data_IF_616325927238
#
_entry.id   IF_616325927238
#
_cell.length_a   1.000
_cell.length_b   1.000
_cell.length_c   1.000
_cell.angle_alpha   90.00
_cell.angle_beta   90.00
_cell.angle_gamma   90.00
#
_symmetry.space_group_name_H-M   'P 1'
#
loop_
_entity.id
_entity.type
_entity.pdbx_description
1 polymer ?
#
# COMPACT_ATOMS: atom_id res chain seq x y z
N UNK A 1 7.56 -27.16 17.29
CA UNK A 1 7.60 -25.88 18.42
C UNK A 1 6.73 -24.64 17.77
N UNK A 2 5.69 -24.73 18.48
CA UNK A 2 4.72 -23.42 17.37
C UNK A 2 5.58 -22.35 17.88
N UNK A 3 5.49 -21.29 16.92
CA UNK A 3 5.26 -19.90 16.51
C UNK A 3 4.75 -19.29 17.60
N UNK A 4 4.88 -19.14 18.59
CA UNK A 4 4.03 -17.98 19.64
C UNK A 4 4.20 -16.77 18.75
N UNK A 5 2.98 -16.21 18.64
CA UNK A 5 2.71 -14.56 18.46
C UNK A 5 3.62 -13.94 19.66
N UNK A 6 4.85 -12.94 19.62
CA UNK A 6 4.51 -12.38 20.73
C UNK A 6 3.84 -11.42 21.50
N UNK A 7 2.59 -11.44 21.17
CA UNK A 7 1.86 -10.80 21.05
C UNK A 7 0.61 -11.24 21.55
N UNK A 8 -0.12 -11.42 22.58
CA UNK A 8 -1.62 -12.11 23.24
C UNK A 8 -3.12 -11.29 22.14
N UNK A 9 -3.39 -12.31 21.99
CA UNK A 9 -4.36 -12.00 20.86
C UNK A 9 -5.40 -13.01 21.44
N UNK A 10 -6.87 -12.03 21.27
CA UNK A 10 -8.06 -11.95 21.67
C UNK A 10 -9.09 -12.74 20.65
N UNK A 11 -10.04 -14.21 21.79
CA UNK A 11 -11.13 -14.20 19.83
C UNK A 11 -12.21 -14.34 20.46
N UNK A 12 -12.51 -13.50 19.82
CA UNK A 12 -14.10 -12.92 20.39
C UNK A 12 -15.18 -14.18 19.32
N UNK A 13 -16.06 -15.05 19.52
CA UNK A 13 -16.80 -15.58 18.89
C UNK A 13 -18.34 -15.73 19.21
N UNK A 14 -19.71 -15.39 18.49
CA UNK A 14 -20.97 -15.46 19.15
C UNK A 14 -20.93 -15.90 19.74
N UNK A 15 -21.87 -16.08 20.72
CA UNK A 15 -22.08 -16.85 21.48
C UNK A 15 -21.12 -17.97 22.44
N UNK A 16 -19.99 -17.58 22.32
CA UNK A 16 -18.83 -18.51 22.76
C UNK A 16 -18.15 -17.78 24.20
N UNK A 17 -17.73 -18.38 25.10
CA UNK A 17 -17.30 -17.10 25.62
C UNK A 17 -15.23 -16.79 24.91
N UNK A 18 -14.89 -15.20 25.56
CA UNK A 18 -13.80 -15.14 24.84
C UNK A 18 -12.40 -15.61 25.62
N UNK A 19 -11.43 -15.51 24.57
CA UNK A 19 -10.57 -16.89 24.66
C UNK A 19 -9.28 -15.43 24.71
N UNK A 20 -8.65 -15.66 25.53
CA UNK A 20 -7.14 -14.82 25.61
C UNK A 20 -5.76 -15.69 25.17
N UNK A 21 -5.28 -15.94 24.47
CA UNK A 21 -4.34 -16.99 23.46
C UNK A 21 -2.91 -16.58 24.35
N UNK A 22 -2.35 -17.48 24.59
CA UNK A 22 -0.75 -16.93 25.17
C UNK A 22 0.01 -15.70 24.72
N UNK A 23 0.41 -15.19 25.09
CA UNK A 23 1.64 -13.91 24.79
C UNK A 23 1.60 -12.99 25.48
N UNK A 24 2.16 -11.70 25.32
CA UNK A 24 2.36 -10.52 26.16
C UNK A 24 1.05 -9.63 26.14
N UNK A 25 0.63 -9.00 27.06
CA UNK A 25 -0.88 -8.85 27.00
C UNK A 25 -0.79 -7.17 26.73
N UNK A 26 -1.41 -6.59 25.80
CA UNK A 26 -1.58 -5.33 25.16
C UNK A 26 -2.77 -4.56 26.02
N UNK A 27 -2.51 -3.02 25.77
CA UNK A 27 -3.77 -2.26 26.56
C UNK A 27 -5.37 -2.69 25.56
N UNK A 28 -4.70 -3.18 23.87
CA UNK A 28 -5.75 -3.21 22.77
C UNK A 28 -6.22 -4.55 22.95
N UNK A 29 -5.29 -5.95 23.85
CA UNK A 29 -6.11 -7.29 24.27
C UNK A 29 -6.70 -6.98 25.43
N UNK A 30 -6.45 -6.16 26.53
CA UNK A 30 -7.21 -5.93 27.35
C UNK A 30 -9.11 -5.54 26.98
N UNK A 31 -9.01 -4.30 26.66
CA UNK A 31 -9.83 -3.75 25.76
C UNK A 31 -10.88 -4.47 25.20
N UNK A 32 -10.40 -5.48 23.75
CA UNK A 32 -11.12 -6.32 23.48
C UNK A 32 -11.94 -7.30 24.38
N UNK A 33 -11.08 -7.93 25.27
CA UNK A 33 -11.90 -9.13 26.04
C UNK A 33 -12.57 -8.56 26.90
N UNK A 34 -12.38 -7.55 27.54
CA UNK A 34 -13.24 -6.33 28.59
C UNK A 34 -14.78 -6.49 27.53
N UNK A 35 -14.68 -5.96 26.04
CA UNK A 35 -16.05 -5.71 25.61
C UNK A 35 -16.20 -7.23 25.40
N UNK A 36 -15.57 -8.33 24.55
CA UNK A 36 -16.00 -9.36 24.37
C UNK A 36 -16.97 -10.57 25.34
N UNK A 37 -16.14 -9.75 26.85
CA UNK A 37 -16.92 -10.27 27.72
C UNK A 37 -18.23 -9.86 27.84
N UNK A 38 -18.35 -8.28 28.13
CA UNK A 38 -20.15 -7.69 28.20
C UNK A 38 -20.75 -8.38 27.29
N UNK A 39 -20.23 -8.30 25.90
CA UNK A 39 -20.90 -8.68 24.89
C UNK A 39 -21.27 -10.31 25.04
N UNK A 40 -20.72 -11.19 25.38
CA UNK A 40 -21.30 -12.85 26.07
C UNK A 40 -21.94 -12.61 27.38
N UNK A 41 -22.38 -11.82 28.09
CA UNK A 41 -22.73 -11.24 29.15
C UNK A 41 -24.08 -11.13 28.96
N UNK A 42 -24.18 -10.43 28.20
CA UNK A 42 -25.46 -9.33 27.51
C UNK A 42 -26.08 -10.50 26.47
N UNK A 43 -25.22 -11.48 25.67
CA UNK A 43 -26.07 -12.43 24.67
C UNK A 43 -26.28 -13.97 25.62
N UNK A 44 -26.07 -14.12 26.66
CA UNK A 44 -26.38 -14.82 27.65
C UNK A 44 -26.91 -14.96 28.78
N UNK A 45 -27.41 -13.56 29.36
CA UNK A 45 -28.06 -12.58 30.15
C UNK A 45 -27.54 -12.95 31.61
N UNK A 46 -26.27 -13.08 31.89
CA UNK A 46 -25.19 -13.31 32.93
C UNK A 46 -25.30 -12.49 33.77
N UNK A 47 -25.78 -12.43 35.02
CA UNK A 47 -25.54 -11.78 36.16
C UNK A 47 -24.60 -11.10 36.25
N UNK A 48 -24.24 -9.81 36.67
CA UNK A 48 -22.48 -9.29 37.03
C UNK A 48 -22.19 -9.83 37.68
N UNK A 49 -22.29 -9.79 38.32
CA UNK A 49 -21.41 -10.54 40.04
C UNK A 49 -21.13 -11.94 39.23
N UNK A 50 -22.01 -13.03 38.72
CA UNK A 50 -21.06 -14.25 37.65
C UNK A 50 -20.02 -13.85 36.61
N UNK A 51 -19.67 -13.06 36.56
CA UNK A 51 -19.00 -12.76 35.28
C UNK A 51 -17.27 -12.75 35.20
N UNK A 52 -16.70 -12.39 36.52
CA UNK A 52 -15.28 -12.41 37.07
C UNK A 52 -15.24 -13.87 37.17
N UNK A 53 -16.21 -14.92 37.65
CA UNK A 53 -16.11 -16.47 37.65
C UNK A 53 -15.60 -16.91 36.58
N UNK A 54 -16.10 -16.87 35.47
CA UNK A 54 -16.08 -17.07 34.02
C UNK A 54 -14.66 -16.05 33.08
N UNK A 55 -13.94 -15.89 33.63
CA UNK A 55 -12.48 -14.69 33.76
C UNK A 55 -11.73 -15.70 33.58
N UNK A 56 -11.50 -16.65 34.17
CA UNK A 56 -10.70 -17.41 35.08
C UNK A 56 -10.50 -18.50 33.81
N UNK A 57 -11.94 -18.94 33.04
CA UNK A 57 -11.90 -19.68 32.10
C UNK A 57 -11.15 -19.50 30.33
N UNK A 58 -11.30 -17.93 30.17
CA UNK A 58 -11.01 -16.84 29.34
C UNK A 58 -9.30 -17.18 28.94
N UNK A 59 -8.61 -17.00 29.84
CA UNK A 59 -7.26 -16.81 29.70
C UNK A 59 -6.20 -18.40 29.63
N UNK A 60 -5.42 -18.37 28.28
CA UNK A 60 -4.79 -20.12 28.19
C UNK A 60 -3.14 -19.52 28.76
N UNK A 61 -2.85 -18.35 28.91
CA UNK A 61 -1.41 -18.43 28.83
C UNK A 61 -1.45 -18.61 30.51
N UNK A 62 0.04 -19.31 30.76
CA UNK A 62 -0.40 -20.03 32.14
C UNK A 62 -0.03 -18.74 33.21
N UNK A 63 1.02 -17.39 32.62
CA UNK A 63 1.66 -16.81 33.22
C UNK A 63 0.39 -15.96 34.27
N UNK A 64 -0.76 -15.81 33.46
CA UNK A 64 -2.27 -14.90 34.08
C UNK A 64 -2.95 -15.74 34.89
N UNK A 65 -2.94 -17.33 34.50
CA UNK A 65 -3.73 -18.29 34.99
C UNK A 65 -2.95 -18.10 36.71
N UNK A 66 -1.27 -18.43 36.88
CA UNK A 66 -0.82 -18.05 38.12
C UNK A 66 -1.06 -17.08 38.71
N UNK A 67 -1.24 -15.96 38.11
CA UNK A 67 -1.58 -14.99 39.31
C UNK A 67 -2.95 -14.87 40.07
N UNK A 68 -3.90 -15.63 39.28
CA UNK A 68 -5.30 -16.05 40.15
C UNK A 68 -5.19 -17.46 40.30
N UNK A 69 -4.71 -18.28 40.33
CA UNK A 69 -4.52 -19.32 40.87
C UNK A 69 -4.49 -20.06 42.49
N UNK A 70 -3.71 -19.25 43.25
CA UNK A 70 -4.06 -19.66 44.70
C UNK A 70 -5.32 -19.31 45.14
N UNK A 71 -6.56 -20.14 45.52
CA UNK A 71 -7.62 -20.05 46.27
C UNK A 71 -8.25 -18.51 46.42
N UNK A 72 -7.42 -18.24 48.04
CA UNK A 72 -8.28 -17.69 47.99
C UNK A 72 -7.95 -15.87 47.27
N UNK A 73 -6.94 -15.82 46.70
CA UNK A 73 -7.03 -15.12 45.00
C UNK A 73 -8.12 -14.92 44.30
N UNK A 74 -8.19 -16.51 43.83
CA UNK A 74 -9.84 -16.32 43.36
C UNK A 74 -10.82 -15.88 43.30
N UNK A 75 -10.90 -16.22 45.05
CA UNK A 75 -12.34 -16.16 45.45
C UNK A 75 -12.63 -14.62 45.91
N UNK A 76 -11.60 -13.89 46.45
CA UNK A 76 -11.09 -12.39 46.23
C UNK A 76 -11.38 -11.98 45.34
N UNK A 77 -11.67 -12.41 43.97
CA UNK A 77 -11.17 -11.76 42.50
C UNK A 77 -12.88 -11.90 41.81
N UNK A 78 -13.41 -13.30 42.04
CA UNK A 78 -14.89 -13.52 41.95
C UNK A 78 -16.25 -12.56 42.27
N UNK A 79 -15.45 -11.91 43.52
CA UNK A 79 -16.36 -10.33 44.30
C UNK A 79 -16.58 -9.41 43.64
N UNK A 80 -15.16 -9.50 42.27
CA UNK A 80 -15.60 -8.02 42.04
C UNK A 80 -16.13 -8.11 40.34
N UNK A 81 -16.23 -6.98 40.66
CA UNK A 81 -16.90 -6.28 39.17
C UNK A 81 -16.02 -6.53 38.22
N UNK A 82 -16.31 -6.90 37.10
CA UNK A 82 -15.51 -6.86 35.65
C UNK A 82 -14.59 -5.68 35.43
N UNK A 83 -15.40 -4.32 35.58
CA UNK A 83 -14.11 -3.44 35.56
C UNK A 83 -13.32 -3.11 36.88
N UNK A 84 -13.58 -3.46 38.42
CA UNK A 84 -12.30 -3.88 39.08
C UNK A 84 -11.75 -4.52 38.86
N UNK A 85 -12.20 -5.94 38.20
CA UNK A 85 -10.64 -6.64 37.55
C UNK A 85 -9.89 -6.57 36.98
N UNK A 86 -10.71 -5.63 35.62
CA UNK A 86 -9.60 -5.12 34.46
C UNK A 86 -9.38 -3.92 34.78
N UNK A 87 -9.37 -3.30 36.18
CA UNK A 87 -8.41 -2.22 36.87
C UNK A 87 -7.01 -3.06 37.34
N UNK A 88 -7.13 -3.75 37.87
CA UNK A 88 -5.94 -4.88 38.51
C UNK A 88 -5.43 -6.24 37.40
N UNK A 89 -6.24 -6.26 36.23
CA UNK A 89 -4.96 -7.10 35.10
C UNK A 89 -4.48 -5.79 34.88
N UNK A 90 -5.08 -4.80 34.14
CA UNK A 90 -4.30 -3.72 33.69
C UNK A 90 -3.28 -3.23 34.50
N UNK A 91 -3.88 -2.68 35.66
CA UNK A 91 -2.36 -2.67 36.56
C UNK A 91 -1.10 -3.90 36.77
N UNK A 92 -1.41 -4.73 36.76
CA UNK A 92 -0.67 -5.86 36.52
C UNK A 92 0.47 -6.05 35.96
N UNK A 93 -0.32 -6.60 34.19
CA UNK A 93 0.35 -6.92 33.27
C UNK A 93 1.04 -5.83 31.88
N UNK A 94 -0.06 -4.75 31.95
CA UNK A 94 0.71 -3.69 31.46
C UNK A 94 1.97 -2.99 31.87
N UNK A 95 2.52 -2.33 30.97
CA UNK A 95 3.66 -1.25 31.66
C UNK A 95 3.09 -0.21 32.36
N UNK A 96 3.77 0.61 33.49
CA UNK A 96 2.79 1.51 34.61
C UNK A 96 2.59 2.74 33.10
N UNK A 97 3.20 3.07 32.35
CA UNK A 97 3.34 4.50 31.37
C UNK A 97 2.82 4.04 30.21
N UNK A 98 1.79 3.11 29.95
CA UNK A 98 1.20 2.58 29.14
C UNK A 98 0.05 3.92 28.38
N UNK A 99 -0.38 4.07 29.63
CA UNK A 99 -1.73 5.03 29.34
C UNK A 99 -0.90 6.50 28.31
N UNK A 100 0.16 7.07 29.24
CA UNK A 100 0.88 7.83 28.88
C UNK A 100 1.54 8.02 27.21
N UNK A 101 2.45 6.81 26.65
CA UNK A 101 2.44 6.56 25.56
C UNK A 101 1.18 6.61 24.37
N UNK A 102 0.45 5.68 25.02
CA UNK A 102 -0.87 5.92 24.24
C UNK A 102 -1.25 7.50 23.89
N UNK A 103 -1.29 8.53 24.81
CA UNK A 103 -1.32 9.75 24.64
C UNK A 103 -0.74 10.22 24.04
N UNK A 104 0.78 9.98 23.71
CA UNK A 104 1.90 10.58 22.95
C UNK A 104 1.55 10.37 21.50
N UNK A 105 1.62 8.85 21.75
CA UNK A 105 1.12 8.45 20.13
C UNK A 105 -0.05 9.13 19.58
N UNK A 106 -1.08 9.28 20.09
CA UNK A 106 -2.35 10.17 19.30
C UNK A 106 -1.94 11.58 19.06
N UNK A 107 -1.15 12.29 20.21
CA UNK A 107 -0.49 13.67 19.94
C UNK A 107 0.53 14.25 19.00
N UNK A 108 1.01 12.93 18.82
CA UNK A 108 2.54 13.14 18.05
C UNK A 108 2.00 12.67 16.72
N UNK A 109 0.70 11.97 16.77
CA UNK A 109 0.45 11.26 15.20
C UNK A 109 0.03 12.48 13.99
N UNK A 110 0.57 11.93 12.89
CA UNK A 110 0.38 13.09 11.43
C UNK A 110 0.12 12.08 10.28
N UNK A 111 -1.16 12.98 10.29
CA UNK A 111 -1.30 12.46 8.74
C UNK A 111 -0.20 12.13 7.44
N UNK A 112 0.10 11.09 6.93
CA UNK A 112 0.67 10.98 5.89
C UNK A 112 -0.09 10.91 4.59
N UNK A 113 1.08 11.42 3.36
CA UNK A 113 0.31 11.65 2.42
C UNK A 113 -0.28 10.25 1.63
N UNK A 114 0.47 9.15 1.71
CA UNK A 114 0.26 8.34 1.38
C UNK A 114 -1.51 7.66 2.09
N UNK A 115 -2.01 7.89 3.18
CA UNK A 115 -3.39 7.80 3.65
C UNK A 115 -4.46 8.73 3.67
N UNK A 116 -5.61 7.88 3.81
CA UNK A 116 -6.84 8.63 3.83
C UNK A 116 -7.18 9.43 5.23
N UNK A 117 -7.42 10.57 5.22
CA UNK A 117 -7.90 11.25 6.89
C UNK A 117 -8.80 9.82 7.23
N UNK A 118 -9.75 9.36 6.56
CA UNK A 118 -10.74 8.29 7.08
C UNK A 118 -9.90 7.20 7.87
N UNK A 119 -9.24 6.88 7.79
CA UNK A 119 -7.73 5.56 7.57
C UNK A 119 -7.12 6.28 9.04
N UNK A 120 -7.08 7.41 8.61
CA UNK A 120 -5.97 8.08 9.89
C UNK A 120 -6.58 8.14 10.95
N UNK A 121 -8.34 9.06 11.08
CA UNK A 121 -8.93 9.16 12.13
C UNK A 121 -9.18 7.77 12.79
N UNK A 122 -9.67 6.85 12.15
CA UNK A 122 -10.11 5.41 12.24
C UNK A 122 -8.74 4.91 13.52
N UNK A 123 -7.56 4.96 13.69
CA UNK A 123 -6.52 4.71 13.93
C UNK A 123 -6.28 5.26 15.34
N UNK A 124 -6.33 7.12 15.12
CA UNK A 124 -6.45 8.32 16.46
C UNK A 124 -7.77 7.08 17.75
N UNK A 125 -9.12 7.81 16.99
CA UNK A 125 -10.04 6.82 17.72
C UNK A 125 -10.03 5.50 18.38
N UNK A 126 -9.08 4.40 17.60
CA UNK A 126 -8.91 3.28 18.24
C UNK A 126 -8.00 3.49 19.38
N UNK A 127 -6.94 3.87 19.35
CA UNK A 127 -6.02 4.66 20.42
C UNK A 127 -6.57 5.54 21.44
N UNK A 128 -7.82 6.47 21.14
CA UNK A 128 -8.32 6.65 22.06
C UNK A 128 -9.29 5.93 23.03
N UNK A 129 -9.86 5.14 22.46
CA UNK A 129 -10.60 4.11 22.85
C UNK A 129 -9.64 3.40 24.11
N UNK A 130 -8.66 2.81 24.03
CA UNK A 130 -7.75 2.37 24.80
C UNK A 130 -7.62 3.45 25.75
N UNK A 131 -7.83 4.56 26.26
CA UNK A 131 -7.87 5.44 27.05
C UNK A 131 -8.85 5.57 28.28
N UNK A 132 -9.88 5.05 27.63
CA UNK A 132 -10.81 5.33 28.37
C UNK A 132 -11.02 4.83 29.87
N UNK A 133 -11.58 5.12 31.07
CA UNK A 133 -11.74 4.82 32.49
C UNK A 133 -10.03 5.46 32.99
N UNK A 134 -9.26 6.23 32.06
CA UNK A 134 -7.60 6.32 32.70
C UNK A 134 -7.30 8.19 32.81
N UNK A 135 -6.33 8.74 33.86
CA UNK A 135 -6.36 9.75 33.85
C UNK A 135 -5.81 10.63 32.68
N UNK A 136 -5.62 9.94 31.71
CA UNK A 136 -5.18 10.45 30.41
C UNK A 136 -5.89 10.38 29.17
N UNK A 137 -7.57 10.09 29.22
CA UNK A 137 -8.25 9.98 28.31
C UNK A 137 -8.52 11.37 27.90
N UNK A 138 -8.52 10.98 25.99
CA UNK A 138 -8.56 12.38 25.57
C UNK A 138 -10.00 12.68 24.84
N UNK A 139 -10.47 13.69 24.88
CA UNK A 139 -11.99 14.50 25.24
C UNK A 139 -11.91 14.38 23.30
N UNK A 140 -13.41 14.42 22.93
CA UNK A 140 -13.15 14.35 21.15
C UNK A 140 -12.42 15.49 20.88
N UNK A 141 -13.05 16.93 22.08
CA UNK A 141 -12.47 18.53 21.51
C UNK A 141 -11.06 18.27 21.29
N UNK A 142 -10.38 17.53 22.50
CA UNK A 142 -8.59 17.33 22.27
C UNK A 142 -8.12 16.52 20.72
N UNK A 143 -9.08 15.95 20.78
CA UNK A 143 -8.94 14.86 19.47
C UNK A 143 -8.90 15.49 17.83
N UNK A 144 -10.07 16.45 17.87
CA UNK A 144 -10.45 17.44 17.26
C UNK A 144 -8.93 18.56 16.69
N UNK A 145 -8.53 19.12 17.78
CA UNK A 145 -7.69 20.20 17.86
C UNK A 145 -6.34 19.31 17.48
N UNK A 146 -6.13 18.23 17.79
CA UNK A 146 -4.99 17.25 17.13
C UNK A 146 -5.15 16.90 15.84
N UNK A 147 -6.16 16.48 15.47
CA UNK A 147 -6.39 15.89 13.58
C UNK A 147 -6.01 17.17 13.29
N UNK A 148 -6.99 18.62 13.42
CA UNK A 148 -6.66 19.88 12.69
C UNK A 148 -4.75 19.91 12.57
N UNK A 149 -4.47 20.43 13.91
CA UNK A 149 -3.23 20.50 13.94
C UNK A 149 -2.30 19.92 13.12
N UNK A 150 -2.60 18.55 12.60
CA UNK A 150 -1.63 17.26 12.31
C UNK A 150 -1.86 16.96 11.01
N UNK A 151 -2.97 17.46 10.07
CA UNK A 151 -3.25 17.25 8.65
C UNK A 151 -2.14 17.58 7.76
N UNK A 152 -2.52 16.68 6.91
CA UNK A 152 -1.06 17.27 5.20
C UNK A 152 -1.77 18.64 5.35
N UNK A 153 -0.86 19.55 4.87
CA UNK A 153 -0.65 21.11 5.02
C UNK A 153 -1.76 21.35 3.48
N UNK A 154 -2.33 20.45 2.54
CA UNK A 154 -3.03 21.22 1.83
C UNK A 154 -4.80 20.91 1.98
N UNK A 155 -4.75 19.74 2.70
CA UNK A 155 -6.33 19.47 3.38
C UNK A 155 -6.38 20.13 4.55
N UNK A 156 -5.33 20.99 5.31
CA UNK A 156 -5.62 22.10 6.35
C UNK A 156 -6.18 23.49 5.76
N UNK A 157 -5.36 23.78 4.39
CA UNK A 157 -5.72 25.10 3.54
C UNK A 157 -7.24 24.62 3.18
N UNK A 158 -7.04 23.73 2.58
CA UNK A 158 -8.70 23.54 1.94
C UNK A 158 -10.17 23.46 3.50
N UNK A 159 -9.69 22.87 4.42
CA UNK A 159 -10.20 22.64 5.62
C UNK A 159 -10.33 24.27 6.42
N UNK A 160 -9.72 25.45 6.52
CA UNK A 160 -9.54 26.52 6.10
C UNK A 160 -10.87 27.71 5.72
N UNK A 161 -10.61 27.36 4.95
CA UNK A 161 -11.31 28.22 3.84
C UNK A 161 -12.86 27.18 4.01
N UNK A 162 -12.85 25.92 3.86
CA UNK A 162 -14.23 25.15 4.14
C UNK A 162 -14.82 26.14 5.90
N UNK A 163 -13.90 25.81 6.82
CA UNK A 163 -14.18 26.42 8.11
C UNK A 163 -14.79 27.98 8.16
N UNK A 164 -14.25 28.58 7.09
CA UNK A 164 -14.21 30.01 6.98
C UNK A 164 -15.98 30.34 6.31
N UNK A 165 -15.95 29.35 5.44
CA UNK A 165 -17.58 30.01 4.72
C UNK A 165 -18.29 29.24 5.38
N UNK A 166 -18.56 28.25 6.24
CA UNK A 166 -19.23 27.20 6.47
C UNK A 166 -18.90 27.11 8.91
N UNK A 167 -20.10 27.60 9.39
CA UNK A 167 -20.37 27.45 10.70
C UNK A 167 -20.38 25.91 11.28
N UNK A 168 -19.22 25.09 11.05
CA UNK A 168 -19.19 24.19 11.83
C UNK A 168 -18.99 24.06 13.48
N UNK A 169 -19.98 24.20 14.40
CA UNK A 169 -20.04 23.60 15.56
C UNK A 169 -19.12 22.45 16.04
N UNK A 170 -17.71 22.91 16.73
CA UNK A 170 -16.76 21.72 17.25
C UNK A 170 -17.53 20.99 18.21
N UNK A 171 -18.83 21.52 18.55
CA UNK A 171 -19.30 20.33 19.80
C UNK A 171 -20.12 19.12 18.78
N UNK A 172 -20.48 18.77 17.44
CA UNK A 172 -20.45 17.31 16.86
C UNK A 172 -19.13 17.27 15.86
N UNK A 173 -18.48 16.32 16.46
CA UNK A 173 -17.27 15.84 16.52
C UNK A 173 -17.28 14.75 15.32
N UNK A 174 -18.36 14.15 15.05
CA UNK A 174 -18.84 13.34 14.25
C UNK A 174 -19.12 13.74 13.13
N UNK A 175 -20.02 14.91 13.08
CA UNK A 175 -20.34 15.93 11.49
C UNK A 175 -18.46 16.13 11.02
N UNK A 176 -18.38 16.75 12.20
CA UNK A 176 -16.89 17.50 11.59
C UNK A 176 -15.82 16.68 11.03
N UNK A 177 -15.92 15.21 11.77
CA UNK A 177 -15.12 14.07 11.08
C UNK A 177 -15.51 13.87 9.86
N UNK A 178 -16.33 13.86 9.79
CA UNK A 178 -17.67 13.45 7.96
C UNK A 178 -17.21 14.66 7.42
N UNK A 179 -17.08 16.08 7.48
CA UNK A 179 -17.09 17.16 6.79
C UNK A 179 -15.40 16.97 6.10
N UNK A 180 -14.38 16.95 7.27
CA UNK A 180 -13.33 16.59 6.68
C UNK A 180 -13.07 15.69 5.70
N UNK A 181 -13.83 14.32 6.00
CA UNK A 181 -13.17 13.16 5.08
C UNK A 181 -13.52 13.36 3.73
N UNK A 182 -15.35 14.38 3.42
CA UNK A 182 -15.35 14.73 2.27
C UNK A 182 -14.44 15.34 1.32
N UNK A 183 -13.62 16.53 2.38
CA UNK A 183 -12.74 17.42 1.88
C UNK A 183 -11.54 16.40 1.25
N UNK A 184 -10.84 15.63 2.00
CA UNK A 184 -10.25 14.85 1.73
C UNK A 184 -10.37 13.92 0.53
N UNK A 185 -11.58 13.44 0.19
CA UNK A 185 -12.11 12.81 -0.71
C UNK A 185 -11.69 13.19 -2.22
N UNK A 186 -12.00 14.36 -2.24
CA UNK A 186 -12.47 15.74 -3.14
C UNK A 186 -10.95 15.85 -3.75
N UNK A 187 -10.03 16.06 -2.88
CA UNK A 187 -8.74 16.13 -3.08
C UNK A 187 -8.28 15.19 -3.41
N UNK A 188 -8.16 14.01 -3.43
CA UNK A 188 -7.39 12.78 -3.80
C UNK A 188 -8.05 12.83 -4.84
N UNK A 189 -9.23 13.15 -5.61
CA UNK A 189 -9.93 12.89 -6.81
C UNK A 189 -9.51 13.73 -7.34
N UNK A 190 -9.10 14.88 -7.04
CA UNK A 190 -8.38 16.49 -8.26
C UNK A 190 -7.01 15.63 -8.33
N UNK A 191 -6.51 15.34 -7.38
CA UNK A 191 -4.92 15.07 -7.36
C UNK A 191 -5.02 13.87 -8.87
N UNK A 192 -5.36 12.91 -8.36
CA UNK A 192 -5.60 11.69 -9.36
C UNK A 192 -6.13 12.09 -10.71
N UNK A 193 -6.89 13.35 -11.12
CA UNK A 193 -7.17 13.82 -12.06
C UNK A 193 -6.48 14.90 -12.70
N UNK A 194 -5.72 15.34 -12.31
CA UNK A 194 -4.38 16.33 -12.81
C UNK A 194 -3.36 15.47 -12.69
N UNK A 195 -3.00 14.17 -12.01
CA UNK A 195 -2.19 13.52 -12.64
C UNK A 195 -2.29 12.39 -13.39
N UNK A 196 -3.45 12.09 -14.01
CA UNK A 196 -4.25 11.53 -15.51
C UNK A 196 -3.75 12.81 -16.32
N UNK A 197 -3.80 13.92 -16.25
CA UNK A 197 -4.01 15.06 -17.56
C UNK A 197 -2.23 15.10 -17.76
N UNK A 198 -1.70 15.17 -16.64
CA UNK A 198 -0.27 15.31 -16.70
C UNK A 198 0.23 13.89 -17.70
N UNK A 199 -0.04 12.66 -17.45
CA UNK A 199 0.17 11.64 -17.53
C UNK A 199 -0.21 11.75 -19.55
N UNK A 200 -1.34 12.04 -19.45
CA UNK A 200 -1.82 12.13 -20.95
C UNK A 200 -0.76 13.33 -21.63
N UNK A 201 -0.80 14.06 -21.05
CA UNK A 201 -0.34 15.29 -21.83
C UNK A 201 1.42 14.98 -22.09
N UNK A 202 2.03 14.00 -21.20
CA UNK A 202 3.06 13.31 -21.63
C UNK A 202 3.18 12.03 -22.17
N UNK A 203 2.52 11.33 -22.31
CA UNK A 203 2.43 10.70 -23.79
C UNK A 203 1.52 11.22 -24.98
N UNK A 204 1.15 12.15 -25.44
CA UNK A 204 0.82 13.02 -26.56
C UNK A 204 2.21 13.72 -26.61
N UNK A 205 3.22 14.60 -25.76
CA UNK A 205 4.73 15.08 -26.10
C UNK A 205 5.39 13.80 -26.63
N UNK A 206 4.93 12.74 -26.18
CA UNK A 206 6.06 11.61 -26.99
C UNK A 206 5.68 11.27 -28.19
N UNK A 207 4.99 11.52 -28.39
CA UNK A 207 4.06 10.99 -30.01
C UNK A 207 4.60 12.20 -30.86
N UNK A 208 4.45 13.66 -30.58
CA UNK A 208 4.55 14.77 -31.18
C UNK A 208 6.23 14.80 -31.17
N UNK A 209 7.14 14.28 -30.40
CA UNK A 209 8.14 14.13 -30.87
C UNK A 209 8.95 13.50 -31.94
N UNK A 210 8.35 12.56 -33.19
CA UNK A 210 8.65 13.15 -34.29
C UNK A 210 8.61 13.71 -35.31
N UNK A 211 10.30 14.32 -35.49
CA UNK A 211 10.14 15.23 -36.36
C UNK A 211 9.76 15.24 -37.92
N UNK A 212 9.22 16.56 -38.63
CA UNK A 212 8.77 16.35 -40.01
C UNK A 212 9.77 16.69 -40.71
N UNK A 213 11.02 15.91 -40.96
CA UNK A 213 12.38 16.64 -41.61
C UNK A 213 12.21 16.15 -42.97
N UNK A 214 11.68 16.78 -44.18
CA UNK A 214 11.70 17.39 -45.22
C UNK A 214 11.25 18.75 -45.82
N UNK A 215 12.23 19.99 -45.14
CA UNK A 215 12.34 20.98 -45.90
C UNK A 215 13.17 20.97 -46.75
N UNK A 216 13.17 20.17 -48.31
CA UNK A 216 14.25 20.51 -49.47
C UNK A 216 14.35 21.65 -49.98
N UNK A 217 14.93 22.42 -49.62
CA UNK A 217 15.43 23.58 -50.92
C UNK A 217 16.59 23.41 -51.55
N UNK A 218 15.69 23.06 -52.85
CA UNK A 218 16.57 23.02 -53.71
C UNK A 218 16.71 24.18 -54.67
N UNK A 219 17.70 25.03 -54.95
CA UNK A 219 18.03 26.20 -56.16
C UNK A 219 18.66 25.23 -57.09
N UNK A 220 18.04 26.13 -58.34
CA UNK A 220 18.67 25.59 -59.84
C UNK A 220 19.66 24.61 -60.48
N UNK A 221 19.45 23.99 -61.11
CA UNK A 221 19.55 24.55 -62.52
C UNK A 221 19.29 23.59 -63.97
N UNK A 222 19.11 23.99 -64.98
CA UNK A 222 19.04 23.27 -66.81
C UNK A 222 18.66 22.06 -66.72
N UNK A 223 18.27 21.40 -68.00
CA UNK A 223 17.73 22.44 -69.46
C UNK A 223 16.54 21.49 -69.99
N UNK A 224 15.99 21.77 -70.72
CA UNK A 224 15.11 21.46 -71.64
C UNK A 224 14.38 20.23 -72.19
N UNK A 225 12.97 19.62 -72.52
CA UNK A 225 12.74 19.23 -72.96
C UNK A 225 11.12 19.12 -73.14
N UNK A 226 10.74 19.31 -74.47
CA UNK A 226 9.13 19.55 -74.56
C UNK A 226 8.01 18.54 -74.52
N UNK A 227 6.73 18.69 -74.51
CA UNK A 227 5.89 18.59 -75.25
C UNK A 227 4.79 17.21 -74.80
N UNK A 228 3.74 17.30 -74.07
CA UNK A 228 2.81 16.40 -74.33
C UNK A 228 1.67 15.66 -73.66
N UNK A 229 0.76 15.93 -72.69
CA UNK A 229 -0.40 15.34 -72.55
C UNK A 229 -0.60 13.78 -72.39
N UNK A 230 -1.70 13.81 -71.24
CA UNK A 230 -2.36 12.97 -70.67
C UNK A 230 -2.08 11.24 -70.00
N UNK A 231 -3.22 11.18 -68.63
CA UNK A 231 -3.07 9.99 -68.02
C UNK A 231 -3.45 8.63 -68.72
N UNK A 232 -3.42 7.66 -68.21
CA UNK A 232 -3.72 6.92 -66.70
C UNK A 232 -3.26 5.52 -66.06
N UNK A 233 -3.29 5.52 -64.78
CA UNK A 233 -3.78 4.01 -64.34
C UNK A 233 -2.42 2.81 -63.92
N UNK A 234 -2.02 2.71 -62.73
CA UNK A 234 -2.52 1.39 -62.20
C UNK A 234 -1.64 -0.03 -63.19
N UNK A 235 -0.66 -0.45 -62.22
CA UNK A 235 -0.21 -1.69 -61.94
C UNK A 235 0.87 -1.82 -60.87
N UNK A 236 0.48 -2.72 -59.73
CA UNK A 236 1.55 -3.50 -59.02
C UNK A 236 3.13 -4.03 -59.38
N UNK A 237 3.83 -3.87 -58.18
CA UNK A 237 4.51 -4.99 -57.96
C UNK A 237 5.75 -4.90 -58.71
N UNK A 238 7.25 -4.90 -57.85
CA UNK A 238 8.15 -5.58 -57.82
C UNK A 238 9.03 -5.15 -56.60
N UNK A 239 9.41 -6.16 -55.84
CA UNK A 239 9.95 -6.20 -54.66
C UNK A 239 11.75 -6.26 -55.44
N UNK A 240 12.75 -6.21 -54.25
CA UNK A 240 12.96 -5.69 -52.92
C UNK A 240 14.50 -5.25 -53.08
N UNK A 241 15.12 -3.87 -52.58
CA UNK A 241 16.68 -3.92 -52.70
C UNK A 241 16.77 -3.46 -51.28
N UNK A 242 17.70 -4.28 -50.46
CA UNK A 242 17.45 -4.41 -48.75
C UNK A 242 18.30 -4.02 -48.08
N UNK A 243 18.09 -3.58 -46.81
CA UNK A 243 19.22 -3.60 -45.74
C UNK A 243 18.47 -3.28 -43.88
N UNK A 244 17.32 -3.42 -44.61
CA UNK A 244 16.75 -2.20 -43.10
C UNK A 244 15.97 -3.13 -42.45
N UNK A 245 16.27 -3.46 -41.26
CA UNK A 245 15.13 -4.10 -40.23
C UNK A 245 14.05 -3.20 -40.18
N UNK A 246 12.71 -3.75 -40.94
CA UNK A 246 11.39 -3.17 -40.08
C UNK A 246 11.45 -2.32 -38.45
N UNK A 247 10.89 -0.84 -38.75
CA UNK A 247 10.89 -0.54 -37.40
C UNK A 247 10.13 -1.60 -36.03
N UNK A 248 10.85 -1.35 -35.18
CA UNK A 248 10.15 -1.74 -33.66
C UNK A 248 8.40 -1.51 -33.62
N UNK A 249 7.38 -2.27 -33.86
CA UNK A 249 5.87 -1.74 -33.57
C UNK A 249 5.88 -1.56 -31.87
N UNK A 250 4.76 -0.86 -31.68
CA UNK A 250 4.99 0.01 -29.77
C UNK A 250 4.81 -1.18 -28.92
N UNK A 251 3.99 -2.29 -30.25
CA UNK A 251 3.95 -3.69 -28.70
C UNK A 251 5.21 -4.55 -28.80
N UNK A 252 6.24 -4.69 -29.40
CA UNK A 252 7.58 -4.65 -29.63
C UNK A 252 8.79 -4.16 -28.61
N UNK A 253 8.60 -2.94 -28.90
CA UNK A 253 9.46 -1.89 -27.78
C UNK A 253 8.74 -2.18 -26.40
N UNK A 254 7.42 -2.17 -25.87
CA UNK A 254 6.64 -2.28 -24.99
C UNK A 254 7.91 -3.83 -24.49
N UNK A 255 7.59 -4.70 -25.20
CA UNK A 255 8.09 -6.30 -24.66
C UNK A 255 9.52 -5.85 -24.61
N UNK A 256 10.47 -5.48 -25.26
CA UNK A 256 11.50 -4.94 -24.71
C UNK A 256 11.90 -4.62 -23.72
N UNK A 257 11.42 -3.32 -23.27
CA UNK A 257 11.35 -2.32 -22.40
C UNK A 257 10.99 -3.26 -21.20
N UNK A 258 10.13 -4.22 -20.94
CA UNK A 258 9.52 -5.11 -19.65
C UNK A 258 10.66 -6.17 -19.45
N UNK A 259 11.60 -6.32 -20.25
CA UNK A 259 12.68 -7.75 -20.51
C UNK A 259 13.92 -7.31 -20.41
N UNK A 260 14.25 -5.86 -20.06
CA UNK A 260 15.48 -5.34 -19.90
C UNK A 260 16.19 -5.53 -21.08
N UNK A 261 15.36 -5.42 -22.64
CA UNK A 261 16.12 -5.59 -23.73
C UNK A 261 16.66 -4.47 -24.57
N UNK A 262 17.08 -4.25 -25.38
CA UNK A 262 17.95 -3.44 -26.50
C UNK A 262 16.73 -3.26 -27.42
N UNK A 263 16.66 -1.65 -27.74
CA UNK A 263 15.76 -1.90 -29.00
C UNK A 263 16.94 -1.32 -29.94
N UNK A 264 17.64 -1.55 -30.28
CA UNK A 264 18.98 -0.91 -31.19
C UNK A 264 19.43 -3.13 -32.25
N UNK A 265 19.69 -3.67 -31.01
CA UNK A 265 19.78 -5.04 -31.34
C UNK A 265 19.00 -5.94 -31.22
N UNK A 266 17.70 -5.47 -30.72
CA UNK A 266 16.30 -6.36 -30.49
C UNK A 266 17.18 -7.64 -29.62
N UNK A 267 17.43 -7.59 -28.79
CA UNK A 267 17.81 -8.68 -27.85
C UNK A 267 17.34 -8.65 -26.06
N UNK A 268 16.34 -9.11 -25.89
CA UNK A 268 16.18 -9.76 -24.58
C UNK A 268 17.22 -9.93 -23.65
N UNK A 269 17.25 -9.20 -22.28
CA UNK A 269 17.94 -9.26 -21.19
C UNK A 269 19.04 -9.07 -21.85
N UNK A 270 19.81 -7.51 -22.40
CA UNK A 270 20.93 -7.76 -22.99
C UNK A 270 21.62 -6.40 -22.38
N UNK A 271 21.42 -6.22 -20.91
CA UNK A 271 22.25 -5.82 -19.86
C UNK A 271 22.89 -4.32 -20.11
N UNK A 272 22.44 -4.11 -21.28
CA UNK A 272 22.58 -2.02 -22.14
C UNK A 272 21.59 -1.59 -22.75
N UNK A 273 21.89 -0.88 -22.89
CA UNK A 273 20.61 0.28 -23.48
C UNK A 273 21.32 0.92 -24.75
N UNK A 274 19.83 1.39 -25.37
CA UNK A 274 20.32 1.57 -26.88
C UNK A 274 21.78 2.60 -27.50
N UNK A 275 21.99 3.41 -25.74
CA UNK A 275 23.02 4.39 -26.38
C UNK A 275 24.41 3.57 -25.87
N UNK A 276 24.46 2.51 -25.42
CA UNK A 276 25.30 1.87 -24.63
C UNK A 276 25.66 0.35 -25.93
N UNK A 277 24.90 0.36 -26.83
CA UNK A 277 24.65 -0.46 -27.93
C UNK A 277 25.52 -0.52 -29.08
N UNK A 278 26.46 -1.18 -28.83
CA UNK A 278 27.66 -1.83 -30.01
C UNK A 278 27.49 -2.22 -31.25
N UNK A 279 26.84 -2.96 -31.16
CA UNK A 279 26.35 -4.27 -32.17
C UNK A 279 24.82 -3.40 -32.66
N UNK A 280 25.34 -3.76 -33.96
CA UNK A 280 24.66 -3.49 -35.18
C UNK A 280 22.79 -3.94 -35.34
N UNK A 281 21.82 -3.49 -36.20
CA UNK A 281 20.88 -3.59 -36.06
C UNK A 281 20.67 -4.96 -36.96
N UNK A 282 19.27 -6.11 -36.90
CA UNK A 282 19.57 -7.35 -36.78
C UNK A 282 19.12 -7.23 -38.67
N UNK A 283 19.84 -7.96 -39.51
CA UNK A 283 19.12 -8.61 -40.75
C UNK A 283 17.65 -8.13 -40.85
N UNK A 284 16.84 -7.87 -41.68
CA UNK A 284 15.70 -7.38 -41.78
C UNK A 284 15.20 -8.81 -42.85
N UNK A 285 16.16 -9.53 -43.55
CA UNK A 285 16.08 -10.72 -44.47
C UNK A 285 15.34 -11.75 -44.32
N UNK A 286 15.51 -11.62 -42.26
CA UNK A 286 14.73 -12.97 -41.83
C UNK A 286 14.13 -12.11 -40.33
N UNK A 287 13.46 -10.78 -40.40
CA UNK A 287 13.08 -10.35 -39.16
C UNK A 287 11.56 -10.84 -38.67
N UNK A 288 11.61 -11.71 -37.40
CA UNK A 288 10.44 -11.88 -36.88
C UNK A 288 9.83 -11.01 -36.13
N UNK A 289 8.69 -10.80 -35.64
CA UNK A 289 8.35 -10.18 -35.08
C UNK A 289 8.37 -10.83 -33.67
N UNK A 290 8.81 -9.75 -32.67
CA UNK A 290 9.32 -10.69 -31.44
C UNK A 290 8.38 -10.42 -30.34
N UNK A 291 7.70 -11.96 -29.78
CA UNK A 291 6.15 -11.91 -28.76
C UNK A 291 6.51 -12.57 -27.93
N UNK A 292 6.01 -12.64 -26.97
CA UNK A 292 6.39 -13.38 -25.26
C UNK A 292 6.85 -14.80 -25.74
N UNK A 293 6.45 -15.41 -27.02
CA UNK A 293 7.50 -16.78 -26.63
C UNK A 293 8.76 -16.72 -26.84
N UNK A 294 9.26 -15.53 -27.84
CA UNK A 294 10.29 -15.24 -27.55
C UNK A 294 11.40 -14.77 -26.39
N UNK A 295 10.80 -14.25 -25.63
CA UNK A 295 10.90 -13.85 -24.37
C UNK A 295 11.25 -15.01 -23.63
N UNK A 296 9.99 -16.29 -23.64
CA UNK A 296 10.44 -17.08 -22.69
C UNK A 296 11.56 -18.21 -23.26
N UNK A 297 11.72 -18.14 -24.13
CA UNK A 297 13.19 -18.73 -24.99
C UNK A 297 14.44 -18.06 -24.43
N UNK A 298 14.33 -16.75 -24.35
CA UNK A 298 15.43 -16.04 -24.28
C UNK A 298 15.88 -16.35 -22.75
N UNK A 299 14.50 -16.13 -21.85
CA UNK A 299 14.68 -16.12 -20.61
C UNK A 299 15.56 -17.65 -20.02
N UNK A 300 14.69 -18.93 -21.04
CA UNK A 300 15.08 -20.19 -20.43
C UNK A 300 17.06 -20.32 -20.93
N UNK A 301 16.65 -19.80 -22.05
CA UNK A 301 18.69 -19.86 -22.41
C UNK A 301 19.61 -19.11 -21.53
N UNK A 302 18.66 -17.82 -20.16
CA UNK A 302 19.90 -17.44 -19.72
C UNK A 302 20.15 -18.36 -18.59
N UNK A 303 18.93 -18.93 -18.18
CA UNK A 303 19.03 -20.24 -16.62
C UNK A 303 20.25 -21.09 -17.19
N UNK A 304 20.17 -21.13 -18.89
CA UNK A 304 21.20 -22.38 -18.43
C UNK A 304 22.56 -21.93 -19.09
N UNK A 305 22.60 -20.62 -18.99
CA UNK A 305 24.23 -20.26 -19.01
C UNK A 305 24.48 -19.42 -17.61
N UNK A 306 23.66 -19.05 -17.13
CA UNK A 306 23.71 -19.19 -15.67
C UNK A 306 24.26 -20.62 -14.46
N UNK A 307 23.86 -21.07 -15.16
CA UNK A 307 24.67 -22.65 -14.65
C UNK A 307 25.75 -23.19 -14.96
N UNK A 308 26.64 -22.78 -15.60
CA UNK A 308 28.13 -23.20 -16.22
C UNK A 308 28.77 -22.24 -15.49
N UNK A 309 28.43 -21.47 -15.05
CA UNK A 309 29.74 -20.32 -14.47
C UNK A 309 29.70 -20.94 -12.34
N UNK A 310 29.21 -21.98 -11.97
CA UNK A 310 29.48 -22.13 -10.58
C UNK A 310 29.46 -23.44 -10.54
N UNK A 311 30.46 -24.07 -11.39
CA UNK A 311 30.96 -26.18 -10.91
C UNK A 311 32.48 -25.30 -11.15
N UNK A 312 33.07 -25.09 -9.87
CA UNK A 312 34.52 -25.36 -10.96
C UNK A 312 35.35 -24.56 -9.45
N UNK A 313 35.46 -25.19 -8.04
CA UNK A 313 36.52 -24.95 -7.22
C UNK A 313 36.15 -25.48 -5.69
N UNK A 314 36.71 -26.42 -5.16
CA UNK A 314 36.84 -26.44 -3.75
C UNK A 314 36.52 -28.09 -3.70
N UNK A 315 37.86 -29.30 -3.84
CA UNK A 315 38.06 -30.26 -2.96
C UNK A 315 39.45 -30.63 -3.06
N UNK A 316 40.69 -30.42 -2.72
CA UNK A 316 41.86 -30.48 -3.06
C UNK A 316 42.19 -30.48 -0.89
N UNK A 317 42.16 -31.87 -0.64
CA UNK A 317 42.60 -32.78 0.45
C UNK A 317 44.19 -32.56 0.67
N UNK A 318 44.94 -32.58 1.38
CA UNK A 318 46.11 -32.91 2.21
C UNK A 318 46.91 -32.31 3.06
#
# INVERSE_FOLDING_TARGET
MSTTSKLATVEIRTGKLPTVHPGEITPLATTQFEHGMLDYAAAKDIAAEKIVSLVFRCFLGQRVRNWFSPLGVRDAFSKLTLANFMTKLRKKFLRPDWDVHTRALILSSRMKDDKTFSEWVVTLQSLQALLVGTTHAVNDQHLCHTLEANMVPDLRLDYAKHKAANTIAEDQFDHWVLAVIELDEERVYEDQKQQRRIAEEKRKAADDGECPTKKVFADSNKVNGASSSKPPSSTSSTAPSGKNCPPLTVEERQLLADNDGCNRCHKFFAGHCTTECKEDFPSGTNYCIRTQADVDAARKAKSKNGRSHHAGGGYGRR
#
